data_IF_053237763217
#
_entry.id   IF_053237763217
#
_cell.length_a   1.000
_cell.length_b   1.000
_cell.length_c   1.000
_cell.angle_alpha   90.00
_cell.angle_beta   90.00
_cell.angle_gamma   90.00
#
_symmetry.space_group_name_H-M   'P 1'
#
loop_
_entity.id
_entity.type
_entity.pdbx_description
1 polymer ?
#
# COMPACT_ATOMS: atom_id res chain seq x y z
N UNK A 1 1.69 16.32 -13.14
CA UNK A 1 0.47 16.29 -13.38
C UNK A 1 -0.02 17.81 -12.72
N UNK A 2 -1.29 18.32 -13.61
CA UNK A 2 -1.47 19.15 -12.71
C UNK A 2 -2.55 19.52 -11.72
N UNK A 3 -2.44 20.30 -11.04
CA UNK A 3 -2.86 20.34 -9.59
C UNK A 3 -4.77 20.21 -9.53
N UNK A 4 -5.29 20.99 -10.93
CA UNK A 4 -6.62 20.97 -11.05
C UNK A 4 -6.92 19.99 -11.58
N UNK A 5 -6.18 19.08 -12.53
CA UNK A 5 -6.98 17.46 -13.03
C UNK A 5 -6.69 16.88 -11.87
N UNK A 6 -5.41 17.09 -10.82
CA UNK A 6 -5.55 15.71 -9.87
C UNK A 6 -6.66 16.21 -8.77
N UNK A 7 -6.87 17.17 -8.21
CA UNK A 7 -8.17 17.32 -7.65
C UNK A 7 -9.89 16.80 -8.06
N UNK A 8 -10.11 16.81 -9.37
CA UNK A 8 -11.00 16.02 -9.93
C UNK A 8 -11.21 14.83 -9.83
N UNK A 9 -10.44 14.33 -9.47
CA UNK A 9 -9.98 12.76 -9.30
C UNK A 9 -10.41 12.53 -7.53
N UNK A 10 -10.37 13.33 -6.92
CA UNK A 10 -10.90 12.82 -5.81
C UNK A 10 -12.36 12.58 -5.58
N UNK A 11 -12.49 11.41 -5.09
CA UNK A 11 -13.97 10.32 -5.11
C UNK A 11 -15.23 11.19 -4.28
N UNK A 12 -14.75 12.04 -3.87
CA UNK A 12 -15.61 12.98 -3.40
C UNK A 12 -15.98 14.82 -3.90
N UNK A 13 -15.05 14.67 -5.04
CA UNK A 13 -14.73 16.03 -5.90
C UNK A 13 -16.71 17.15 -6.08
N UNK A 14 -17.39 16.19 -7.01
CA UNK A 14 -18.14 16.42 -7.34
C UNK A 14 -19.45 16.64 -6.14
N UNK A 15 -19.16 15.84 -4.98
CA UNK A 15 -20.30 16.23 -3.51
C UNK A 15 -19.76 17.56 -2.82
N UNK A 16 -18.54 18.50 -3.55
CA UNK A 16 -17.80 19.66 -2.73
C UNK A 16 -18.95 20.46 -3.03
N UNK A 17 -19.65 22.14 -2.18
CA UNK A 17 -19.42 22.75 -2.42
C UNK A 17 -18.71 23.93 -3.25
N UNK A 18 -18.56 24.91 -3.19
CA UNK A 18 -17.72 25.82 -4.41
C UNK A 18 -16.48 26.35 -3.44
N UNK A 19 -17.71 27.02 -2.43
CA UNK A 19 -16.38 26.98 -1.12
C UNK A 19 -15.53 25.91 -0.56
N UNK A 20 -16.05 25.08 -0.50
CA UNK A 20 -15.19 23.51 0.25
C UNK A 20 -14.19 22.95 -0.93
N UNK A 21 -14.60 23.01 -2.10
CA UNK A 21 -13.19 23.21 -3.74
C UNK A 21 -12.52 24.23 -3.73
N UNK A 22 -12.53 25.36 -3.79
CA UNK A 22 -11.97 26.49 -3.02
C UNK A 22 -11.01 26.23 -2.25
N UNK A 23 -11.47 25.79 -0.57
CA UNK A 23 -10.59 25.41 0.49
C UNK A 23 -9.58 24.04 0.25
N UNK A 24 -10.06 22.99 -0.49
CA UNK A 24 -9.26 22.14 -0.80
C UNK A 24 -8.35 22.29 -1.32
N UNK A 25 -8.86 23.47 -3.23
CA UNK A 25 -7.81 23.86 -3.61
C UNK A 25 -6.07 24.70 -3.32
N UNK A 26 -6.47 25.18 -2.00
CA UNK A 26 -6.03 26.01 -1.49
C UNK A 26 -4.61 24.63 0.14
N UNK A 27 -5.65 23.91 0.25
CA UNK A 27 -4.38 22.77 1.21
C UNK A 27 -4.36 22.20 0.86
N UNK A 28 -4.10 21.61 -0.38
CA UNK A 28 -3.65 20.13 -1.14
C UNK A 28 -2.85 20.65 -2.18
N UNK A 29 -1.55 19.77 -1.62
CA UNK A 29 -0.34 19.76 -2.47
C UNK A 29 0.65 18.43 -3.46
N UNK A 30 0.24 18.83 -4.41
CA UNK A 30 1.14 17.20 -4.78
C UNK A 30 2.86 17.02 -4.28
N UNK A 31 2.51 16.08 -4.33
CA UNK A 31 4.26 15.28 -3.57
C UNK A 31 4.50 14.26 -4.42
N UNK A 32 5.95 14.37 -5.14
CA UNK A 32 6.84 13.32 -5.86
C UNK A 32 7.22 12.35 -4.72
N UNK A 33 7.79 11.19 -4.89
CA UNK A 33 8.55 10.24 -3.91
C UNK A 33 9.33 9.27 -4.91
N UNK A 34 10.36 9.34 -4.70
CA UNK A 34 11.42 7.81 -5.38
C UNK A 34 10.91 7.02 -4.98
N UNK A 35 11.14 6.09 -5.64
CA UNK A 35 11.49 4.34 -4.88
C UNK A 35 11.95 4.14 -4.11
N UNK A 36 11.37 3.82 -3.08
CA UNK A 36 12.18 3.72 -1.53
C UNK A 36 12.40 4.66 -0.58
N UNK A 37 11.80 5.72 -0.78
CA UNK A 37 11.68 7.10 0.07
C UNK A 37 10.51 6.59 1.28
N UNK A 38 10.54 7.26 2.41
CA UNK A 38 9.47 6.85 3.32
C UNK A 38 8.62 8.21 3.08
N UNK A 39 7.74 8.24 3.18
CA UNK A 39 5.71 8.52 2.98
C UNK A 39 5.67 8.97 4.49
N UNK A 40 5.58 8.16 5.22
CA UNK A 40 5.49 8.49 6.42
C UNK A 40 5.92 7.22 7.69
N UNK A 41 6.21 7.43 8.67
CA UNK A 41 7.02 6.69 9.66
C UNK A 41 6.89 7.12 11.01
N UNK A 42 7.62 6.58 11.45
CA UNK A 42 7.15 6.44 13.41
C UNK A 42 7.84 7.82 13.76
N UNK A 43 7.19 8.50 13.97
CA UNK A 43 7.45 9.80 14.64
C UNK A 43 6.86 11.00 14.06
N UNK A 44 7.23 10.67 12.95
CA UNK A 44 6.74 11.74 11.30
C UNK A 44 5.13 12.51 11.83
N UNK A 45 5.19 13.86 11.18
CA UNK A 45 3.87 14.34 10.85
C UNK A 45 3.04 13.24 10.26
N UNK A 46 1.73 13.52 11.15
CA UNK A 46 0.55 12.90 10.33
C UNK A 46 0.51 13.76 8.47
N UNK A 47 0.14 12.76 7.33
CA UNK A 47 0.27 13.67 6.08
C UNK A 47 -1.37 14.00 5.94
N UNK A 48 -2.47 13.54 6.99
CA UNK A 48 -3.48 13.38 6.07
C UNK A 48 -3.85 12.15 5.41
N UNK A 49 -4.73 13.12 4.35
CA UNK A 49 -5.13 11.98 3.42
C UNK A 49 -4.66 11.99 1.98
N UNK A 50 -3.77 11.26 1.46
CA UNK A 50 -3.49 10.83 0.09
C UNK A 50 -4.12 10.00 -0.87
N UNK A 51 -3.94 10.56 -2.57
CA UNK A 51 -5.17 9.86 -3.60
C UNK A 51 -3.41 9.78 -4.04
N UNK A 52 -3.65 8.67 -4.33
CA UNK A 52 -2.46 8.52 -5.76
C UNK A 52 -2.47 8.33 -6.68
N UNK A 53 -1.67 9.34 -7.23
CA UNK A 53 -1.90 9.77 -9.01
C UNK A 53 -1.42 9.16 -9.78
N UNK A 54 0.03 8.63 -9.41
CA UNK A 54 0.73 7.45 -10.35
C UNK A 54 1.88 6.85 -9.20
N UNK A 55 1.97 5.62 -9.49
CA UNK A 55 3.07 4.64 -8.95
C UNK A 55 2.20 3.68 -7.96
N UNK A 56 3.19 3.44 -6.65
CA UNK A 56 2.78 2.66 -5.98
C UNK A 56 3.60 2.76 -4.33
N UNK A 57 2.07 2.43 -3.26
CA UNK A 57 2.96 2.99 -2.75
C UNK A 57 2.94 1.11 -1.39
N UNK A 58 3.62 1.23 -0.32
CA UNK A 58 3.47 -0.38 0.55
C UNK A 58 3.43 0.15 2.05
N UNK A 59 2.05 0.06 2.26
CA UNK A 59 1.81 -0.03 3.76
C UNK A 59 2.08 -1.08 5.00
N UNK A 60 2.94 -1.06 5.83
CA UNK A 60 3.72 -2.01 6.76
C UNK A 60 3.89 -1.92 8.14
N UNK A 61 3.73 -2.65 8.86
CA UNK A 61 4.21 -2.55 10.41
C UNK A 61 5.33 -3.21 10.75
N UNK A 62 6.08 -2.89 11.56
CA UNK A 62 7.62 -3.33 11.93
C UNK A 62 7.85 -3.58 13.21
N UNK A 63 8.23 -4.94 13.28
CA UNK A 63 8.10 -5.12 14.60
C UNK A 63 9.85 -5.02 15.62
N UNK A 64 9.57 -5.17 16.74
CA UNK A 64 10.94 -4.70 17.63
C UNK A 64 12.42 -5.33 16.73
N UNK A 65 12.52 -6.66 16.47
CA UNK A 65 13.47 -7.53 15.68
C UNK A 65 13.65 -6.81 14.19
N UNK A 66 12.79 -5.75 13.83
CA UNK A 66 13.21 -4.96 12.29
C UNK A 66 12.68 -5.94 11.47
N UNK A 67 11.62 -6.75 11.66
CA UNK A 67 10.57 -7.97 10.67
C UNK A 67 9.35 -6.64 9.84
N UNK A 68 9.32 -6.41 9.19
CA UNK A 68 8.45 -5.94 8.44
C UNK A 68 7.24 -7.42 7.79
N UNK A 69 5.63 -6.66 8.16
CA UNK A 69 4.67 -7.18 7.39
C UNK A 69 4.05 -6.35 6.74
N UNK A 70 3.65 -6.52 5.67
CA UNK A 70 2.95 -5.74 4.55
C UNK A 70 1.55 -5.81 4.79
N UNK A 71 0.66 -4.85 4.79
CA UNK A 71 -0.88 -4.44 5.17
C UNK A 71 -1.41 -4.41 4.15
N UNK A 72 -1.31 -3.56 3.23
CA UNK A 72 -1.69 -3.41 1.66
C UNK A 72 -0.74 -2.43 1.22
N UNK A 73 -1.19 -2.29 -0.05
CA UNK A 73 -0.09 -1.99 -1.36
C UNK A 73 -1.64 -0.58 -1.64
N UNK A 74 -1.96 0.54 -1.56
CA UNK A 74 -1.87 1.61 -2.82
C UNK A 74 -1.37 1.83 -3.58
N UNK A 75 -2.14 1.89 -4.72
CA UNK A 75 -1.74 2.10 -5.95
C UNK A 75 -2.65 3.54 -6.94
N UNK A 76 -2.27 3.71 -8.16
CA UNK A 76 -2.94 4.59 -8.56
C UNK A 76 -4.41 4.52 -8.62
N UNK A 77 -5.29 5.56 -8.11
CA UNK A 77 -6.82 5.91 -8.14
C UNK A 77 -7.18 5.66 -6.88
N UNK A 78 -5.89 5.02 -5.99
CA UNK A 78 -6.68 4.66 -4.66
C UNK A 78 -6.18 5.57 -3.20
N UNK A 79 -7.34 6.03 -2.72
CA UNK A 79 -6.76 6.91 -1.57
C UNK A 79 -6.27 6.09 -0.39
N UNK A 80 -5.24 6.92 0.60
CA UNK A 80 -5.07 6.48 1.79
C UNK A 80 -5.63 7.18 3.04
N UNK A 81 -5.59 6.52 3.88
CA UNK A 81 -6.50 7.45 5.40
C UNK A 81 -5.72 7.18 6.56
N UNK A 82 -4.72 6.11 6.36
CA UNK A 82 -4.01 5.05 7.72
C UNK A 82 -3.02 6.40 8.55
N UNK A 83 -2.93 6.73 7.73
CA UNK A 83 -1.95 8.16 7.63
C UNK A 83 -2.96 9.27 8.88
N UNK A 84 -3.98 9.04 8.69
CA UNK A 84 -5.05 9.93 9.44
C UNK A 84 -5.16 9.25 10.78
N UNK A 85 -4.46 8.79 11.60
CA UNK A 85 -4.71 8.43 12.85
C UNK A 85 -4.41 10.01 13.91
N UNK A 86 -4.50 10.63 12.88
CA UNK A 86 -4.75 12.42 13.57
C UNK A 86 -6.64 12.29 13.55
N UNK A 87 -6.86 11.82 12.05
CA UNK A 87 -8.68 12.54 12.17
C UNK A 87 -9.08 11.04 12.59
N UNK A 88 -9.10 9.87 12.74
CA UNK A 88 -9.55 8.93 13.27
C UNK A 88 -9.01 8.63 14.35
N UNK A 89 -9.14 9.37 15.73
CA UNK A 89 -8.43 9.09 17.59
C UNK A 89 -8.19 8.17 17.73
N UNK A 90 -8.96 7.07 17.42
CA UNK A 90 -8.66 5.59 17.67
C UNK A 90 -7.69 4.20 16.93
N UNK A 91 -7.05 4.88 16.23
CA UNK A 91 -6.19 4.02 15.72
C UNK A 91 -5.03 4.35 16.77
N UNK A 92 -3.93 3.15 17.08
CA UNK A 92 -3.55 2.88 18.01
C UNK A 92 -2.60 2.26 18.05
N UNK A 93 -2.11 1.89 17.00
CA UNK A 93 -0.65 1.09 15.92
C UNK A 93 -0.41 2.04 14.86
N UNK A 94 1.12 2.25 14.57
CA UNK A 94 1.86 2.98 13.73
C UNK A 94 2.03 1.77 12.43
N UNK A 95 1.95 3.05 11.53
CA UNK A 95 1.90 2.48 10.02
C UNK A 95 3.29 2.96 9.37
N UNK A 96 3.80 2.44 8.86
CA UNK A 96 5.29 2.91 7.87
C UNK A 96 4.74 2.64 6.77
N UNK A 97 4.93 3.86 5.61
CA UNK A 97 4.16 4.12 4.22
C UNK A 97 5.84 4.33 3.60
N UNK A 98 6.05 3.78 2.47
CA UNK A 98 7.18 3.85 1.45
C UNK A 98 6.82 3.84 0.12
N UNK A 99 7.47 4.42 -0.37
CA UNK A 99 7.16 4.21 -2.21
C UNK A 99 8.25 2.98 -2.88
N UNK A 100 7.17 2.24 -3.16
CA UNK A 100 7.09 0.95 -4.09
C UNK A 100 7.86 0.77 -4.96
N UNK A 101 7.52 2.24 -5.77
CA UNK A 101 8.08 2.35 -6.96
C UNK A 101 8.06 4.46 -6.87
N UNK A 102 8.48 4.84 -7.82
CA UNK A 102 8.39 6.50 -8.71
C UNK A 102 6.61 6.75 -8.22
N UNK A 103 6.39 7.75 -7.45
CA UNK A 103 4.98 7.68 -7.00
C UNK A 103 4.68 9.22 -6.78
N UNK A 104 3.55 9.89 -7.64
CA UNK A 104 3.08 11.22 -7.26
C UNK A 104 2.01 11.20 -6.43
N UNK A 105 1.81 11.65 -5.41
CA UNK A 105 0.08 11.65 -4.15
C UNK A 105 -0.24 13.41 -4.40
N UNK A 106 -1.39 13.39 -4.29
CA UNK A 106 -2.01 14.55 -4.17
C UNK A 106 -2.49 14.22 -2.24
N UNK A 107 -2.43 15.30 -1.81
CA UNK A 107 -2.14 15.09 -0.10
C UNK A 107 -3.13 16.37 0.04
N UNK A 108 -3.78 16.00 1.29
CA UNK A 108 -4.71 17.14 1.79
C UNK A 108 -4.09 17.00 2.93
N UNK A 109 -3.79 17.85 3.98
CA UNK A 109 -3.00 18.48 5.21
C UNK A 109 -4.09 17.28 6.38
N UNK A 110 -4.21 17.05 7.25
CA UNK A 110 -5.43 16.07 8.34
C UNK A 110 -5.99 17.49 8.86
N UNK A 111 -5.28 18.32 9.31
CA UNK A 111 -6.48 19.95 9.73
C UNK A 111 -7.08 20.32 8.77
N UNK A 112 -6.80 20.36 7.12
CA UNK A 112 -7.92 20.28 6.46
C UNK A 112 -8.89 19.82 6.12
N UNK A 113 -8.38 17.87 5.90
CA UNK A 113 -8.87 17.16 6.35
C UNK A 113 -10.36 16.88 6.92
N UNK A 114 -9.63 16.99 8.22
CA UNK A 114 -10.78 16.91 9.62
C UNK A 114 -11.98 18.00 9.37
N UNK A 115 -11.33 19.23 8.81
CA UNK A 115 -12.56 20.20 8.89
C UNK A 115 -13.86 19.76 7.30
N UNK A 116 -13.29 19.21 6.68
CA UNK A 116 -13.64 18.55 5.49
C UNK A 116 -14.79 17.16 6.25
N UNK A 117 -14.16 16.95 6.89
CA UNK A 117 -15.15 15.59 7.21
C UNK A 117 -16.36 15.63 8.76
N UNK A 118 -16.18 17.08 8.96
CA UNK A 118 -16.90 17.64 10.21
C UNK A 118 -17.76 18.20 9.51
N UNK A 119 -17.74 19.10 8.06
CA UNK A 119 -18.50 19.91 7.56
C UNK A 119 -19.39 19.14 6.34
N UNK A 120 -19.31 18.02 5.81
CA UNK A 120 -19.67 17.57 4.66
C UNK A 120 -19.61 15.83 5.02
N UNK A 121 -20.76 15.50 5.12
CA UNK A 121 -21.16 13.98 5.53
C UNK A 121 -20.96 13.52 4.12
N UNK A 122 -20.63 13.59 2.55
CA UNK A 122 -19.83 12.35 2.02
C UNK A 122 -18.23 12.55 1.64
N UNK A 123 -17.56 13.62 2.19
CA UNK A 123 -16.36 12.83 2.98
C UNK A 123 -16.28 12.53 3.91
N UNK A 124 -17.46 12.42 4.75
CA UNK A 124 -17.23 11.45 6.06
C UNK A 124 -17.23 10.15 5.81
N UNK A 125 -18.34 9.79 4.93
CA UNK A 125 -18.47 8.61 4.29
C UNK A 125 -17.97 7.83 3.58
N UNK A 126 -17.05 8.67 2.49
CA UNK A 126 -15.71 8.29 1.93
C UNK A 126 -14.59 7.85 2.80
N UNK A 127 -14.56 8.54 4.52
CA UNK A 127 -13.29 8.35 5.18
C UNK A 127 -13.67 6.53 6.01
N UNK A 128 -14.83 6.80 6.04
CA UNK A 128 -15.40 5.55 6.61
C UNK A 128 -15.40 4.13 5.43
N UNK A 129 -15.83 4.20 4.11
CA UNK A 129 -15.40 3.44 2.86
C UNK A 129 -14.21 2.70 2.98
N UNK A 130 -13.39 3.99 2.72
CA UNK A 130 -11.78 3.75 2.84
C UNK A 130 -11.16 2.89 4.08
N UNK A 131 -11.50 3.43 4.95
CA UNK A 131 -10.99 2.79 6.74
C UNK A 131 -11.58 1.54 6.87
N UNK A 132 -13.00 1.15 6.10
CA UNK A 132 -13.65 0.07 6.01
C UNK A 132 -12.72 -1.17 5.19
N UNK A 133 -12.02 -0.66 3.95
CA UNK A 133 -11.22 -1.40 3.30
C UNK A 133 -9.97 -2.11 3.03
N UNK A 134 -9.70 -0.58 4.18
CA UNK A 134 -8.21 -1.29 4.30
C UNK A 134 -8.26 -2.10 6.02
N UNK A 135 -9.76 -1.59 6.46
CA UNK A 135 -9.63 -3.13 8.01
C UNK A 135 -9.68 -4.68 7.02
N UNK A 136 -10.47 -4.60 5.74
CA UNK A 136 -10.43 -5.80 5.50
C UNK A 136 -9.25 -6.73 4.94
N UNK A 137 -8.39 -5.53 4.30
CA UNK A 137 -7.18 -5.77 3.37
C UNK A 137 -5.93 -6.35 5.05
N UNK A 138 -6.03 -6.00 5.59
CA UNK A 138 -5.64 -5.96 7.06
C UNK A 138 -5.94 -7.48 7.59
N UNK A 139 -7.29 -7.63 7.98
CA UNK A 139 -7.53 -8.71 8.34
C UNK A 139 -7.64 -10.16 7.66
N UNK A 140 -7.22 -9.66 5.85
CA UNK A 140 -7.23 -10.65 4.83
C UNK A 140 -5.44 -11.14 5.29
N UNK A 141 -4.86 -10.03 4.96
CA UNK A 141 -3.42 -10.23 5.83
C UNK A 141 -3.13 -11.14 7.00
N UNK A 142 -3.74 -10.70 8.15
CA UNK A 142 -3.82 -11.59 9.07
C UNK A 142 -4.27 -12.62 9.57
N UNK A 143 -5.32 -13.39 8.18
CA UNK A 143 -6.09 -14.59 8.26
C UNK A 143 -4.59 -15.55 6.70
N UNK A 144 -3.90 -14.77 6.27
CA UNK A 144 -2.92 -15.58 5.48
C UNK A 144 -1.36 -15.63 6.60
N UNK A 145 -1.58 -15.00 7.73
CA UNK A 145 -0.17 -15.43 8.70
C UNK A 145 -0.69 -16.16 8.94
N UNK A 146 -1.77 -16.20 9.73
CA UNK A 146 -2.07 -16.96 10.91
C UNK A 146 -2.59 -18.90 10.71
N UNK A 147 -3.13 -18.77 9.52
CA UNK A 147 -4.33 -19.92 8.71
C UNK A 147 -3.06 -20.71 7.36
N UNK A 148 -2.33 -19.51 7.13
CA UNK A 148 -1.72 -20.52 5.97
C UNK A 148 0.04 -20.58 5.95
N UNK A 149 0.38 -22.14 5.74
CA UNK A 149 1.48 -22.09 5.61
C UNK A 149 2.30 -21.66 4.08
N UNK A 150 3.80 -21.44 5.01
CA UNK A 150 4.57 -20.79 4.06
C UNK A 150 4.62 -20.97 2.71
N UNK A 151 4.44 -22.11 2.11
CA UNK A 151 4.64 -22.66 0.86
C UNK A 151 3.42 -21.88 0.14
N UNK A 152 2.35 -21.85 0.82
CA UNK A 152 1.22 -21.33 -0.04
C UNK A 152 1.33 -19.85 -0.14
N UNK A 153 1.49 -19.29 1.17
CA UNK A 153 1.62 -17.80 1.04
C UNK A 153 2.54 -17.00 -0.42
N UNK A 154 3.73 -17.41 -0.07
CA UNK A 154 5.18 -18.10 -1.46
C UNK A 154 4.10 -18.11 -2.17
N UNK A 155 3.28 -18.79 -3.08
CA UNK A 155 2.66 -19.50 -4.48
C UNK A 155 1.87 -18.26 -4.72
N UNK A 156 0.62 -17.83 -3.78
CA UNK A 156 -0.27 -17.05 -3.58
C UNK A 156 0.71 -15.80 -3.98
N UNK A 157 1.84 -15.07 -3.45
CA UNK A 157 2.38 -13.93 -4.07
C UNK A 157 2.73 -13.80 -5.36
N UNK A 158 3.73 -14.75 -5.73
CA UNK A 158 4.22 -15.36 -7.15
C UNK A 158 3.17 -15.26 -8.24
N UNK A 159 2.10 -15.30 -7.77
CA UNK A 159 1.04 -15.70 -8.68
C UNK A 159 0.38 -14.22 -8.95
N UNK A 160 -0.13 -13.52 -7.96
CA UNK A 160 -0.35 -12.25 -7.86
C UNK A 160 0.63 -11.29 -8.57
N UNK A 161 2.08 -11.59 -8.30
CA UNK A 161 2.94 -10.36 -9.03
C UNK A 161 3.01 -11.01 -10.59
N UNK A 162 2.95 -11.99 -10.94
CA UNK A 162 2.79 -12.53 -11.78
C UNK A 162 1.93 -12.02 -12.91
N UNK A 163 0.45 -12.10 -12.15
CA UNK A 163 -1.06 -10.89 -12.71
C UNK A 163 -0.85 -9.83 -13.09
N UNK A 164 -0.34 -9.27 -11.89
CA UNK A 164 0.26 -7.27 -11.60
C UNK A 164 0.57 -7.29 -12.43
N UNK A 165 2.32 -7.89 -12.67
CA UNK A 165 3.09 -7.75 -13.81
C UNK A 165 2.82 -7.78 -15.17
N UNK A 166 1.85 -8.52 -15.86
CA UNK A 166 1.68 -9.35 -16.86
C UNK A 166 2.69 -9.86 -18.06
N UNK A 167 3.17 -10.32 -16.80
CA UNK A 167 5.02 -11.23 -16.93
C UNK A 167 4.87 -12.66 -16.18
N UNK A 168 5.40 -13.44 -16.47
CA UNK A 168 5.45 -14.70 -16.07
C UNK A 168 6.87 -14.81 -14.99
N UNK A 169 7.62 -13.73 -14.76
CA UNK A 169 9.08 -13.41 -14.44
C UNK A 169 8.93 -12.50 -13.14
N UNK A 170 9.06 -12.97 -11.79
CA UNK A 170 9.00 -12.34 -10.58
C UNK A 170 10.45 -11.44 -10.40
N UNK A 171 10.95 -10.08 -10.57
CA UNK A 171 12.36 -9.83 -10.52
C UNK A 171 12.25 -9.35 -9.19
N UNK A 172 12.78 -10.01 -7.93
CA UNK A 172 12.62 -9.78 -6.84
C UNK A 172 13.95 -10.90 -6.07
N UNK A 173 14.38 -10.11 -5.08
CA UNK A 173 15.58 -10.92 -3.90
C UNK A 173 14.48 -12.29 -3.41
N UNK A 174 15.05 -13.23 -2.43
CA UNK A 174 14.22 -13.26 -1.42
C UNK A 174 14.67 -12.84 -0.36
N UNK A 175 15.21 -11.62 0.14
CA UNK A 175 15.08 -10.77 0.89
C UNK A 175 13.66 -9.78 0.76
N UNK A 176 13.50 -9.64 -0.62
CA UNK A 176 12.36 -8.67 -0.77
C UNK A 176 11.33 -9.37 -0.63
N UNK A 177 11.43 -10.95 -1.19
CA UNK A 177 10.22 -11.63 -1.26
C UNK A 177 9.71 -11.71 -0.01
N UNK A 178 10.70 -12.65 1.34
CA UNK A 178 10.58 -12.56 2.53
C UNK A 178 9.59 -11.41 3.55
N UNK A 179 10.15 -9.98 3.03
CA UNK A 179 9.81 -8.84 3.58
C UNK A 179 8.25 -8.75 3.06
N UNK A 180 7.90 -8.84 1.87
CA UNK A 180 6.58 -9.09 1.10
C UNK A 180 5.53 -10.51 1.73
N UNK A 181 6.05 -11.45 1.90
CA UNK A 181 5.38 -12.41 2.65
C UNK A 181 5.39 -12.89 4.34
N UNK A 182 6.07 -11.78 4.86
CA UNK A 182 5.88 -11.71 6.52
C UNK A 182 7.15 -12.85 6.81
N UNK A 183 8.14 -13.63 6.16
CA UNK A 183 8.73 -14.51 6.60
C UNK A 183 10.33 -14.11 6.58
N UNK A 184 11.33 -15.43 6.78
CA UNK A 184 13.19 -14.97 6.95
C UNK A 184 12.94 -15.66 5.58
N UNK A 185 14.64 -14.73 5.04
CA UNK A 185 15.05 -15.45 3.45
C UNK A 185 15.44 -16.30 3.37
N UNK A 186 15.84 -17.07 4.45
CA UNK A 186 16.17 -18.46 4.43
C UNK A 186 15.30 -19.34 4.29
N UNK A 187 13.98 -19.18 4.63
CA UNK A 187 12.89 -19.63 4.69
C UNK A 187 12.56 -19.66 2.93
N UNK A 188 12.06 -18.82 2.64
CA UNK A 188 12.01 -18.53 1.07
C UNK A 188 12.63 -19.03 0.66
N UNK A 189 14.57 -18.77 0.57
CA UNK A 189 15.07 -19.42 0.16
C UNK A 189 15.10 -21.32 -0.18
N UNK A 190 14.82 -21.75 0.52
CA UNK A 190 14.45 -23.08 0.89
C UNK A 190 13.01 -23.49 0.30
N UNK A 191 11.99 -22.71 0.17
CA UNK A 191 10.74 -23.03 -0.16
C UNK A 191 11.00 -22.93 -1.86
N UNK A 192 11.46 -21.96 -2.14
CA UNK A 192 11.65 -21.06 -3.59
C UNK A 192 12.74 -22.50 -4.42
N UNK A 193 13.85 -23.07 -3.45
CA UNK A 193 14.31 -24.33 -4.19
C UNK A 193 13.35 -25.56 -4.27
N UNK A 194 12.61 -25.97 -3.27
CA UNK A 194 11.55 -26.66 -3.49
C UNK A 194 10.74 -26.57 -4.51
N UNK A 195 9.98 -25.88 -4.93
CA UNK A 195 9.60 -25.23 -6.37
C UNK A 195 10.11 -25.39 -7.40
N UNK A 196 11.15 -25.04 -7.07
CA UNK A 196 12.28 -25.46 -8.36
C UNK A 196 12.42 -26.69 -8.66
N UNK A 197 12.41 -27.59 -7.80
CA UNK A 197 12.72 -29.24 -7.99
C UNK A 197 11.36 -29.97 -8.35
N UNK A 198 10.05 -29.72 -7.88
CA UNK A 198 8.94 -29.69 -7.79
C UNK A 198 8.62 -29.04 -9.57
N UNK A 199 9.03 -28.53 -10.07
CA UNK A 199 8.94 -27.80 -11.72
C UNK A 199 7.99 -26.75 -11.75
N UNK A 200 7.65 -26.12 -10.37
CA UNK A 200 6.88 -25.24 -10.10
C UNK A 200 7.46 -23.63 -10.70
N UNK A 201 8.80 -23.43 -10.33
CA UNK A 201 8.75 -22.26 -10.97
C UNK A 201 10.77 -22.56 -11.64
N UNK A 202 11.03 -21.44 -11.80
CA UNK A 202 12.39 -21.79 -12.51
C UNK A 202 13.17 -20.57 -11.81
N UNK A 203 14.33 -20.86 -11.32
CA UNK A 203 15.17 -19.52 -10.71
C UNK A 203 16.40 -19.13 -11.51
N UNK A 204 16.25 -17.51 -11.65
CA UNK A 204 17.26 -17.29 -12.25
C UNK A 204 18.94 -17.07 -11.53
N UNK A 205 19.63 -16.61 -12.51
CA UNK A 205 21.47 -16.53 -11.77
C UNK A 205 21.74 -15.63 -10.78
N UNK A 206 20.76 -14.81 -10.42
CA UNK A 206 20.67 -13.85 -9.19
C UNK A 206 19.32 -13.49 -8.53
N UNK A 207 19.12 -14.92 -7.71
CA UNK A 207 17.76 -14.67 -6.93
C UNK A 207 16.20 -14.38 -7.41
N UNK A 208 16.02 -14.41 -8.70
CA UNK A 208 14.71 -13.96 -9.43
C UNK A 208 14.04 -15.06 -9.78
N UNK A 209 13.15 -15.21 -9.39
CA UNK A 209 12.24 -16.26 -9.83
C UNK A 209 11.11 -16.18 -11.08
N UNK A 210 11.32 -17.06 -11.84
CA UNK A 210 10.64 -17.11 -12.98
C UNK A 210 8.98 -17.89 -12.79
N UNK A 211 7.56 -17.82 -12.83
CA UNK A 211 6.78 -18.74 -12.80
C UNK A 211 6.47 -19.61 -13.68
N UNK A 212 6.45 -20.69 -14.00
CA UNK A 212 6.03 -21.19 -15.24
C UNK A 212 4.66 -21.40 -14.71
N UNK A 213 3.76 -20.64 -16.06
CA UNK A 213 2.51 -21.11 -16.55
C UNK A 213 2.57 -22.50 -16.84
N UNK A 214 1.60 -23.34 -16.17
CA UNK A 214 0.82 -24.79 -16.75
C UNK A 214 -0.05 -24.40 -16.76
N UNK A 215 -0.52 -24.29 -17.97
CA UNK A 215 -2.03 -24.54 -18.73
C UNK A 215 -2.83 -25.76 -18.03
#
# INVERSE_FOLDING_TARGET
MDKGSALVRLPYWDKLSESEKKYVSEHAVIRSYRKGEVVHGYGGACLGTALVLSGRMRAFILSEDGREITLFRPQEGESCVLSASCVIQRITFDTHMVAETDCELLVIGSAAFDKLVEENIYVKCFLYEVATERFSEVMWTMQQILFLKIDRRLAMFLSEECDRSGKSEVRMTHEQIAVQIGSAREVVARMLKRFELDGLVKLGQIGRASCRERV
#
